data_IF_063138759023
#
_entry.id   IF_063138759023
#
_cell.length_a   1.000
_cell.length_b   1.000
_cell.length_c   1.000
_cell.angle_alpha   90.00
_cell.angle_beta   90.00
_cell.angle_gamma   90.00
#
_symmetry.space_group_name_H-M   'P 1'
#
loop_
_entity.id
_entity.type
_entity.pdbx_description
1 polymer ?
#
# COMPACT_ATOMS: atom_id res chain seq x y z
N UNK A 1 65.59 -29.10 13.12
CA UNK A 1 64.74 -27.23 12.68
C UNK A 1 63.80 -27.28 11.68
N UNK A 2 62.64 -26.99 11.91
CA UNK A 2 61.36 -26.91 10.67
C UNK A 2 60.48 -27.94 10.43
N UNK A 3 59.72 -28.05 11.60
CA UNK A 3 58.19 -28.52 11.95
C UNK A 3 57.00 -27.31 12.51
N UNK A 4 57.79 -26.85 13.57
CA UNK A 4 56.80 -26.08 14.52
C UNK A 4 56.05 -25.03 13.94
N UNK A 5 57.01 -24.53 13.27
CA UNK A 5 56.02 -22.82 12.84
C UNK A 5 54.62 -23.03 12.22
N UNK A 6 54.60 -24.05 11.46
CA UNK A 6 52.83 -24.45 10.27
C UNK A 6 51.73 -24.81 10.71
N UNK A 7 51.54 -25.33 12.38
CA UNK A 7 50.56 -25.85 12.52
C UNK A 7 49.86 -24.49 13.29
N UNK A 8 50.26 -23.71 13.88
CA UNK A 8 49.90 -22.44 14.43
C UNK A 8 49.23 -21.31 13.59
N UNK A 9 50.10 -21.45 12.30
CA UNK A 9 49.85 -20.21 11.00
C UNK A 9 48.86 -20.89 10.18
N UNK A 10 48.52 -22.10 10.41
CA UNK A 10 47.06 -22.97 9.62
C UNK A 10 45.80 -22.63 10.38
N UNK A 11 46.06 -22.54 11.45
CA UNK A 11 45.09 -22.25 12.69
C UNK A 11 44.67 -20.89 12.61
N UNK A 12 45.23 -20.22 12.81
CA UNK A 12 45.38 -18.49 12.93
C UNK A 12 44.25 -18.12 11.28
N UNK A 13 45.35 -18.83 10.22
CA UNK A 13 44.41 -18.67 9.11
C UNK A 13 42.42 -19.29 8.33
N UNK A 14 43.04 -20.32 9.22
CA UNK A 14 41.46 -21.42 9.07
C UNK A 14 40.28 -20.17 10.31
N UNK A 15 41.10 -19.56 11.69
CA UNK A 15 40.21 -18.74 12.24
C UNK A 15 39.66 -17.59 11.69
N UNK A 16 40.58 -17.13 10.90
CA UNK A 16 40.20 -15.81 10.14
C UNK A 16 39.16 -15.86 9.04
N UNK A 17 39.51 -17.02 8.35
CA UNK A 17 38.37 -17.23 7.35
C UNK A 17 36.95 -17.76 7.64
N UNK A 18 36.86 -18.09 8.92
CA UNK A 18 35.72 -18.69 9.41
C UNK A 18 34.90 -17.08 10.44
N UNK A 19 35.69 -16.04 10.70
CA UNK A 19 35.25 -14.92 11.45
C UNK A 19 34.77 -14.14 9.76
N UNK A 20 35.53 -14.10 9.19
CA UNK A 20 35.13 -13.60 7.48
C UNK A 20 33.64 -13.98 7.13
N UNK A 21 33.38 -15.45 6.92
CA UNK A 21 32.69 -15.87 6.57
C UNK A 21 31.32 -15.73 7.70
N UNK A 22 31.51 -15.41 9.43
CA UNK A 22 30.57 -15.08 10.22
C UNK A 22 30.08 -13.72 10.05
N UNK A 23 31.14 -12.42 9.49
CA UNK A 23 31.06 -11.41 9.11
C UNK A 23 29.67 -11.06 8.31
N UNK A 24 30.63 -11.70 6.96
CA UNK A 24 29.77 -11.64 5.65
C UNK A 24 27.90 -11.87 5.60
N UNK A 25 27.64 -13.58 6.43
CA UNK A 25 26.87 -13.69 6.67
C UNK A 25 25.84 -12.54 7.89
N UNK A 26 26.28 -11.58 8.60
CA UNK A 26 25.53 -11.04 9.58
C UNK A 26 25.53 -9.74 8.66
N UNK A 27 26.07 -9.44 7.63
CA UNK A 27 25.90 -8.33 7.01
C UNK A 27 24.48 -8.03 6.14
N UNK A 28 24.77 -9.55 5.57
CA UNK A 28 23.89 -10.23 4.32
C UNK A 28 22.31 -10.12 5.21
N UNK A 29 22.20 -10.55 6.42
CA UNK A 29 21.00 -10.90 6.98
C UNK A 29 20.63 -9.13 7.50
N UNK A 30 21.26 -8.32 7.70
CA UNK A 30 21.70 -6.97 8.41
C UNK A 30 20.29 -6.21 6.68
N UNK A 31 21.01 -6.83 5.62
CA UNK A 31 20.74 -5.92 4.38
C UNK A 31 18.80 -6.24 3.92
N UNK A 32 18.54 -7.51 4.02
CA UNK A 32 17.36 -7.85 3.94
C UNK A 32 16.21 -7.54 5.21
N UNK A 33 16.99 -7.01 6.62
CA UNK A 33 15.90 -6.02 7.61
C UNK A 33 15.69 -4.97 7.23
N UNK A 34 16.70 -4.42 6.23
CA UNK A 34 16.75 -3.06 6.30
C UNK A 34 15.68 -2.47 4.65
N UNK A 35 15.15 -3.89 4.27
CA UNK A 35 14.33 -3.15 2.90
C UNK A 35 12.93 -3.37 3.22
N UNK A 36 12.57 -2.69 4.27
CA UNK A 36 11.63 -1.98 4.10
C UNK A 36 10.97 -1.12 3.85
N UNK A 37 10.08 -1.36 2.50
CA UNK A 37 9.76 -0.17 1.67
C UNK A 37 8.19 0.67 2.99
N UNK A 38 8.96 1.57 3.05
CA UNK A 38 7.76 2.62 3.75
C UNK A 38 6.54 2.34 3.11
N UNK A 39 5.48 2.29 3.24
CA UNK A 39 4.31 2.25 2.72
C UNK A 39 4.13 3.92 2.50
N UNK A 40 4.67 4.17 0.87
CA UNK A 40 4.09 5.77 0.63
C UNK A 40 3.08 6.24 0.83
N UNK A 41 3.47 7.38 2.12
CA UNK A 41 2.70 7.79 3.16
C UNK A 41 2.02 9.03 2.80
N UNK A 42 0.38 9.16 2.19
CA UNK A 42 0.20 10.37 1.33
C UNK A 42 -0.89 10.83 2.33
N UNK A 43 -0.33 12.08 2.80
CA UNK A 43 -1.91 12.88 3.31
C UNK A 43 -2.50 13.23 2.49
N UNK A 44 -3.82 12.73 2.88
CA UNK A 44 -4.87 13.32 2.33
C UNK A 44 -5.60 13.99 2.73
N UNK A 45 -6.24 13.98 3.77
CA UNK A 45 -7.07 14.85 4.85
C UNK A 45 -5.99 16.20 5.55
N UNK A 46 -5.65 17.00 4.67
CA UNK A 46 -4.40 18.12 5.31
C UNK A 46 -3.33 17.02 5.87
N UNK A 47 -3.27 17.34 7.40
CA UNK A 47 -2.18 16.47 7.82
C UNK A 47 -2.00 14.93 8.02
N UNK A 48 -3.90 14.22 7.99
CA UNK A 48 -4.29 12.85 8.38
C UNK A 48 -3.28 12.03 7.42
N UNK A 49 -3.31 10.80 8.14
CA UNK A 49 -3.07 9.85 7.52
C UNK A 49 -4.68 9.01 6.95
N UNK A 50 -4.36 8.50 5.57
CA UNK A 50 -6.07 8.19 5.12
C UNK A 50 -6.14 6.66 6.41
N UNK A 51 -5.42 6.41 7.38
CA UNK A 51 -5.06 4.99 8.28
C UNK A 51 -5.73 5.89 9.40
N UNK A 52 -5.57 6.75 9.33
CA UNK A 52 -6.06 7.90 11.05
C UNK A 52 -7.66 8.17 10.90
N UNK A 53 -8.17 8.17 9.20
CA UNK A 53 -9.76 8.51 9.17
C UNK A 53 -10.65 7.27 9.73
N UNK A 54 -11.20 7.15 11.07
CA UNK A 54 -11.66 6.41 11.52
C UNK A 54 -13.16 5.69 10.68
N UNK A 55 -13.99 6.94 10.23
CA UNK A 55 -14.96 6.36 9.29
C UNK A 55 -14.61 5.68 7.84
N UNK A 56 -13.16 6.03 7.38
CA UNK A 56 -12.93 5.40 6.30
C UNK A 56 -12.59 3.62 6.14
N UNK A 57 -11.86 3.19 7.72
CA UNK A 57 -11.96 2.16 7.73
C UNK A 57 -13.34 1.39 7.99
N UNK A 58 -14.24 1.83 8.87
CA UNK A 58 -15.21 1.30 8.66
C UNK A 58 -16.66 1.07 7.48
N UNK A 59 -15.77 1.94 6.42
CA UNK A 59 -16.63 2.16 5.25
C UNK A 59 -15.77 1.23 4.24
N UNK A 60 -14.39 1.31 4.20
CA UNK A 60 -13.93 0.16 4.12
C UNK A 60 -14.49 -1.75 4.21
N UNK A 61 -14.76 -1.55 5.75
CA UNK A 61 -14.90 -2.92 5.90
C UNK A 61 -16.26 -3.60 5.66
N UNK A 62 -17.47 -2.76 5.58
CA UNK A 62 -18.78 -2.19 4.50
C UNK A 62 -18.60 -3.19 3.47
N UNK A 63 -17.79 -1.69 2.38
CA UNK A 63 -17.58 -2.12 1.51
C UNK A 63 -16.41 -3.20 0.54
N UNK A 64 -15.36 -3.76 1.20
CA UNK A 64 -14.81 -4.11 0.66
C UNK A 64 -14.72 -5.36 1.47
N UNK A 65 -16.13 -5.87 2.38
CA UNK A 65 -16.18 -7.35 2.97
C UNK A 65 -16.52 -8.48 2.47
N UNK A 66 -17.65 -9.24 3.16
CA UNK A 66 -17.25 -10.75 2.79
C UNK A 66 -18.33 -11.01 1.57
N UNK A 67 -17.81 -11.93 0.43
CA UNK A 67 -18.73 -11.71 -0.67
C UNK A 67 -17.61 -12.39 -1.88
N UNK A 68 -18.51 -13.19 -2.95
CA UNK A 68 -17.84 -13.33 -4.09
C UNK A 68 -17.56 -11.90 -5.18
N UNK A 69 -17.87 -10.64 -4.59
CA UNK A 69 -17.66 -9.59 -5.29
C UNK A 69 -16.55 -8.36 -4.16
N UNK A 70 -16.09 -8.97 -3.06
CA UNK A 70 -14.78 -8.55 -2.31
C UNK A 70 -13.62 -8.11 -3.66
N UNK A 71 -13.33 -9.19 -4.24
CA UNK A 71 -12.24 -8.92 -5.10
C UNK A 71 -12.16 -7.19 -6.30
N UNK A 72 -13.03 -6.98 -6.38
CA UNK A 72 -12.71 -6.37 -7.18
C UNK A 72 -12.93 -4.83 -6.40
N UNK A 73 -13.69 -4.71 -5.50
CA UNK A 73 -13.75 -3.56 -4.71
C UNK A 73 -12.49 -2.22 -4.46
N UNK A 74 -12.20 -1.08 -4.81
CA UNK A 74 -11.12 -0.19 -4.55
C UNK A 74 -11.58 1.18 -3.97
N UNK A 75 -10.91 1.68 -3.99
CA UNK A 75 -11.16 3.15 -3.75
C UNK A 75 -10.42 4.25 -4.40
N UNK A 76 -10.58 5.20 -4.81
CA UNK A 76 -9.01 6.45 -5.44
C UNK A 76 -9.58 7.52 -4.23
N UNK A 77 -8.24 8.18 -4.09
CA UNK A 77 -8.56 9.48 -4.11
C UNK A 77 -8.23 10.10 -4.98
N UNK A 78 -8.65 11.93 -5.18
CA UNK A 78 -9.04 12.92 -6.14
C UNK A 78 -9.21 13.91 -5.43
N UNK A 79 -8.61 14.98 -6.07
CA UNK A 79 -9.02 16.37 -5.71
C UNK A 79 -10.10 16.90 -6.24
N UNK A 80 -11.03 17.56 -5.79
CA UNK A 80 -12.57 17.65 -6.08
C UNK A 80 -12.52 18.92 -4.99
N UNK A 81 -13.26 20.16 -5.83
CA UNK A 81 -13.54 21.46 -4.77
C UNK A 81 -12.73 21.93 -3.91
N UNK A 82 -11.15 21.83 -4.19
CA UNK A 82 -10.33 22.23 -3.16
C UNK A 82 -9.99 21.68 -1.91
N UNK A 83 -10.59 20.16 -2.19
CA UNK A 83 -10.52 19.46 -0.90
C UNK A 83 -9.87 18.16 -1.88
N UNK A 84 -9.90 16.84 -1.05
CA UNK A 84 -10.11 15.90 -1.38
C UNK A 84 -11.70 15.06 -1.09
N UNK A 85 -11.33 13.96 -1.97
CA UNK A 85 -12.90 13.44 -2.41
C UNK A 85 -12.19 11.66 -2.41
N UNK A 86 -12.83 11.00 -1.86
CA UNK A 86 -12.88 9.58 -1.78
C UNK A 86 -13.42 8.60 -2.97
N UNK A 87 -13.49 7.78 -4.06
CA UNK A 87 -14.64 6.94 -4.85
C UNK A 87 -14.34 5.88 -4.57
N UNK A 88 -15.45 5.51 -4.24
CA UNK A 88 -15.80 3.89 -3.51
C UNK A 88 -16.32 3.44 -5.27
N UNK A 89 -15.00 2.12 -5.59
CA UNK A 89 -15.85 1.71 -6.95
C UNK A 89 -15.45 0.18 -7.06
N UNK A 90 -15.69 0.04 -8.14
CA UNK A 90 -15.44 -1.35 -8.53
C UNK A 90 -14.98 -1.77 -9.77
N UNK A 91 -14.19 -3.01 -10.27
CA UNK A 91 -13.89 -3.45 -11.23
C UNK A 91 -14.75 -4.65 -12.16
N UNK A 92 -16.11 -4.90 -11.29
CA UNK A 92 -16.56 -5.87 -11.62
C UNK A 92 -17.10 -6.03 -13.17
N UNK A 93 -16.94 -6.68 -14.16
CA UNK A 93 -17.14 -6.43 -15.37
C UNK A 93 -18.72 -6.81 -15.85
N UNK A 94 -19.38 -7.01 -14.62
CA UNK A 94 -21.14 -7.45 -14.67
C UNK A 94 -21.63 -6.98 -13.43
N UNK A 95 -21.10 -6.14 -12.95
CA UNK A 95 -22.21 -5.18 -12.08
C UNK A 95 -22.74 -3.83 -12.52
N UNK A 96 -23.43 -3.42 -12.47
CA UNK A 96 -24.33 -2.41 -12.40
C UNK A 96 -24.41 -2.01 -11.24
N UNK A 97 -23.24 -0.82 -11.20
CA UNK A 97 -22.43 -0.11 -10.31
C UNK A 97 -22.86 1.42 -9.89
N UNK A 98 -23.18 1.87 -9.11
CA UNK A 98 -23.19 2.89 -8.82
C UNK A 98 -21.55 3.90 -7.62
N UNK A 99 -20.82 4.48 -8.26
CA UNK A 99 -19.60 4.94 -7.64
C UNK A 99 -19.66 5.88 -6.67
N UNK A 100 -19.89 6.21 -5.45
CA UNK A 100 -20.13 6.94 -4.27
C UNK A 100 -18.64 7.82 -3.98
N UNK A 101 -19.03 9.13 -3.61
CA UNK A 101 -17.87 10.09 -4.08
C UNK A 101 -18.24 10.63 -2.03
N UNK A 102 -17.04 10.68 -1.35
CA UNK A 102 -16.77 10.55 0.29
C UNK A 102 -16.02 11.69 -0.10
N UNK A 103 -16.14 12.73 1.35
CA UNK A 103 -14.92 13.87 1.46
C UNK A 103 -14.30 13.32 2.87
N UNK A 104 -13.35 14.23 3.25
CA UNK A 104 -12.49 14.24 3.97
C UNK A 104 -13.26 13.72 5.64
N UNK A 105 -14.41 14.11 5.71
CA UNK A 105 -15.01 13.83 7.20
C UNK A 105 -15.92 12.92 6.69
N UNK A 106 -15.89 11.58 6.05
CA UNK A 106 -17.08 11.08 5.26
C UNK A 106 -18.53 11.20 5.24
N UNK A 107 -18.49 12.30 4.84
CA UNK A 107 -19.91 13.06 4.24
C UNK A 107 -20.15 12.65 2.52
N UNK A 108 -21.27 12.17 1.91
CA UNK A 108 -21.63 11.79 0.97
C UNK A 108 -21.75 13.04 0.07
N UNK A 109 -20.66 12.98 -0.94
CA UNK A 109 -20.45 14.44 -1.85
C UNK A 109 -21.92 14.50 -3.22
N UNK A 110 -21.84 12.81 -3.76
CA UNK A 110 -22.84 12.69 -4.47
C UNK A 110 -22.36 11.14 -4.99
N UNK A 111 -22.29 11.02 -6.55
CA UNK A 111 -22.05 9.93 -7.71
C UNK A 111 -21.59 9.74 -8.17
N UNK A 112 -20.71 9.58 -9.20
CA UNK A 112 -19.70 9.46 -10.30
C UNK A 112 -20.69 9.26 -11.38
N UNK A 113 -20.97 10.38 -12.29
CA UNK A 113 -21.86 10.59 -13.13
C UNK A 113 -22.16 11.89 -13.69
N UNK A 114 -23.26 12.33 -14.39
CA UNK A 114 -23.84 13.38 -15.06
C UNK A 114 -24.76 13.78 -14.98
N UNK A 115 -25.75 12.91 -13.90
CA UNK A 115 -26.97 13.27 -13.74
C UNK A 115 -27.20 14.20 -12.74
N UNK A 116 -28.39 14.29 -12.15
CA UNK A 116 -28.77 15.16 -11.05
C UNK A 116 -28.11 14.69 -9.74
N UNK A 117 -27.18 15.59 -8.86
CA UNK A 117 -26.86 14.85 -7.72
C UNK A 117 -25.22 14.11 -8.08
N UNK A 118 -25.15 14.13 -9.53
CA UNK A 118 -23.35 13.51 -10.21
C UNK A 118 -22.52 14.20 -10.25
N UNK A 119 -21.38 13.41 -10.07
CA UNK A 119 -20.29 14.23 -10.32
C UNK A 119 -19.36 13.63 -11.21
N UNK A 120 -19.02 14.86 -12.50
CA UNK A 120 -18.55 14.88 -13.45
C UNK A 120 -17.07 13.75 -13.68
N UNK A 121 -16.94 13.14 -14.01
CA UNK A 121 -15.22 12.31 -13.52
C UNK A 121 -14.40 13.44 -14.01
N UNK A 122 -14.35 14.60 -15.16
CA UNK A 122 -13.92 15.39 -15.48
C UNK A 122 -13.45 16.68 -14.49
N UNK A 123 -14.39 16.54 -13.12
CA UNK A 123 -14.33 17.22 -12.25
C UNK A 123 -13.44 16.56 -11.31
N UNK A 124 -12.57 15.21 -11.21
CA UNK A 124 -12.31 14.33 -10.21
C UNK A 124 -11.10 14.14 -10.46
N UNK A 125 -10.11 15.36 -10.19
CA UNK A 125 -8.55 15.13 -10.65
C UNK A 125 -7.60 14.82 -10.09
N UNK A 126 -6.40 14.23 -10.12
CA UNK A 126 -5.00 13.70 -9.95
C UNK A 126 -5.69 12.34 -9.22
N UNK A 127 -6.45 12.05 -9.67
CA UNK A 127 -6.67 10.15 -9.33
C UNK A 127 -5.44 9.03 -8.49
N UNK A 128 -5.43 8.79 -7.44
CA UNK A 128 -4.57 7.91 -6.93
C UNK A 128 -5.40 6.49 -6.49
N UNK A 129 -5.11 5.59 -6.53
CA UNK A 129 -5.30 4.22 -5.55
C UNK A 129 -4.81 4.32 -4.57
N UNK A 130 -5.62 4.28 -3.53
CA UNK A 130 -5.51 4.69 -1.78
C UNK A 130 -5.68 3.41 -1.61
N UNK A 131 -6.62 2.56 -1.52
CA UNK A 131 -6.84 1.00 -1.14
C UNK A 131 -7.52 0.67 -2.64
N UNK A 132 -7.13 -1.03 -1.84
CA UNK A 132 -8.01 -2.32 -2.71
C UNK A 132 -8.05 -3.51 -2.09
N UNK A 133 -8.83 -4.03 -2.51
CA UNK A 133 -9.08 -5.74 -2.08
C UNK A 133 -7.49 -6.46 -1.81
N UNK A 134 -7.66 -6.95 -1.10
CA UNK A 134 -6.17 -7.97 -0.71
C UNK A 134 -5.90 -8.65 -2.11
N UNK A 135 -6.83 -9.36 -2.80
CA UNK A 135 -6.97 -10.06 -3.82
C UNK A 135 -7.84 -9.65 -4.57
N UNK A 136 -7.36 -8.16 -4.81
CA UNK A 136 -8.06 -7.73 -5.76
C UNK A 136 -7.76 -8.18 -7.36
N UNK A 137 -8.49 -8.60 -7.98
CA UNK A 137 -8.88 -8.40 -9.50
C UNK A 137 -8.82 -7.25 -10.83
N UNK A 138 -9.03 -6.19 -9.80
CA UNK A 138 -8.62 -4.82 -10.25
C UNK A 138 -7.18 -4.80 -11.13
N UNK A 139 -7.02 -4.02 -12.23
CA UNK A 139 -5.87 -3.79 -13.01
C UNK A 139 -5.69 -2.15 -12.78
N UNK A 140 -4.69 -1.80 -12.38
CA UNK A 140 -4.41 -0.26 -12.81
C UNK A 140 -3.16 0.38 -13.02
N UNK A 141 -2.78 -0.73 -13.92
CA UNK A 141 -1.67 -0.17 -15.08
C UNK A 141 -1.30 0.77 -15.88
#
# INVERSE_FOLDING_TARGET
MLIRLDVKSLLITSYILSMKKLLFLSLLIILVLGACQGEDRFPVCGNDEISDLPWFKEKIKEFGGEGEFAQYQYVLAADYQGGKAFIFGNCCPFCLSVFLVYDCNGNELGYLGTGEGGIPSSELMNQTLIWKAENSSCNFE
#
